data_IF_834384911100
#
_entry.id   IF_834384911100
#
_cell.length_a   1.000
_cell.length_b   1.000
_cell.length_c   1.000
_cell.angle_alpha   90.00
_cell.angle_beta   90.00
_cell.angle_gamma   90.00
#
_symmetry.space_group_name_H-M   'P 1'
#
loop_
_entity.id
_entity.type
_entity.pdbx_description
1 polymer ?
#
# COMPACT_ATOMS: atom_id res chain seq x y z
N UNK A 1 1.80 -8.32 -21.98
CA UNK A 1 2.00 -7.37 -21.04
C UNK A 1 0.98 -7.19 -19.65
N UNK A 2 1.01 -7.83 -18.41
CA UNK A 2 0.00 -7.59 -17.89
C UNK A 2 -0.51 -6.39 -17.06
N UNK A 3 -1.35 -5.99 -16.71
CA UNK A 3 -1.54 -4.50 -16.24
C UNK A 3 -0.57 -3.96 -15.29
N UNK A 4 -0.49 -5.18 -14.27
CA UNK A 4 0.56 -4.60 -12.91
C UNK A 4 1.90 -4.47 -13.66
N UNK A 5 2.81 -5.33 -14.62
CA UNK A 5 3.94 -5.11 -15.08
C UNK A 5 3.55 -3.62 -16.09
N UNK A 6 2.84 -3.09 -16.71
CA UNK A 6 2.67 -1.80 -16.72
C UNK A 6 3.07 -0.63 -16.42
N UNK A 7 1.68 -0.81 -14.96
CA UNK A 7 2.12 -0.34 -13.71
C UNK A 7 3.27 0.16 -13.23
N UNK A 8 4.01 -1.32 -13.00
CA UNK A 8 5.42 -1.78 -12.48
C UNK A 8 5.90 -0.40 -13.30
N UNK A 9 6.27 -0.41 -14.52
CA UNK A 9 6.83 0.08 -15.26
C UNK A 9 6.85 1.65 -15.65
N UNK A 10 5.37 2.00 -15.15
CA UNK A 10 5.07 3.70 -15.10
C UNK A 10 5.36 4.21 -13.84
N UNK A 11 5.33 3.32 -13.38
CA UNK A 11 5.44 4.15 -11.33
C UNK A 11 7.36 4.12 -11.52
N UNK A 12 7.98 3.03 -11.91
CA UNK A 12 10.00 3.19 -12.11
C UNK A 12 10.04 4.17 -12.84
N UNK A 13 9.66 4.79 -13.85
CA UNK A 13 9.53 5.57 -14.60
C UNK A 13 9.59 7.36 -13.55
N UNK A 14 8.22 6.79 -13.08
CA UNK A 14 7.88 7.73 -12.45
C UNK A 14 8.64 8.41 -11.19
N UNK A 15 9.13 7.73 -10.40
CA UNK A 15 10.09 8.00 -9.41
C UNK A 15 11.54 8.27 -9.55
N UNK A 16 11.71 7.58 -11.04
CA UNK A 16 13.33 8.27 -11.78
C UNK A 16 13.09 9.52 -12.21
N UNK A 17 11.70 10.28 -12.55
CA UNK A 17 11.46 11.14 -13.88
C UNK A 17 11.02 12.59 -12.99
N UNK A 18 10.06 11.75 -12.42
CA UNK A 18 8.52 12.59 -11.96
C UNK A 18 8.47 13.29 -10.67
N UNK A 19 10.19 12.13 -9.50
CA UNK A 19 9.84 12.41 -8.22
C UNK A 19 8.67 11.57 -7.01
N UNK A 20 7.84 10.59 -8.24
CA UNK A 20 7.01 9.86 -7.38
C UNK A 20 7.51 9.67 -5.99
N UNK A 21 6.79 9.23 -5.10
CA UNK A 21 7.18 9.29 -3.47
C UNK A 21 7.47 7.38 -3.82
N UNK A 22 8.55 6.42 -3.67
CA UNK A 22 8.41 5.18 -3.16
C UNK A 22 6.98 4.36 -2.83
N UNK A 23 6.66 5.40 -1.20
CA UNK A 23 5.61 5.35 -0.80
C UNK A 23 4.17 5.22 -0.75
N UNK A 24 4.31 6.55 -2.08
CA UNK A 24 2.75 6.45 -2.94
C UNK A 24 2.69 5.88 -4.00
N UNK A 25 3.71 4.60 -4.42
CA UNK A 25 3.21 3.90 -5.53
C UNK A 25 2.05 2.58 -4.96
N UNK A 26 0.97 2.84 -5.94
CA UNK A 26 0.19 1.26 -6.08
C UNK A 26 0.44 -0.15 -6.11
N UNK A 27 1.35 -0.24 -6.83
CA UNK A 27 2.08 -1.44 -6.69
C UNK A 27 3.78 -1.70 -5.86
N UNK A 28 4.16 -3.06 -5.50
CA UNK A 28 4.88 -3.05 -4.94
C UNK A 28 6.32 -4.11 -6.30
N UNK A 29 7.25 -3.30 -6.05
CA UNK A 29 8.27 -3.56 -7.13
C UNK A 29 8.97 -4.59 -6.69
N UNK A 30 9.53 -4.76 -5.39
CA UNK A 30 9.93 -5.89 -4.73
C UNK A 30 8.97 -7.22 -4.76
N UNK A 31 7.71 -7.86 -4.51
CA UNK A 31 7.19 -8.80 -4.71
C UNK A 31 6.26 -8.71 -5.81
N UNK A 32 6.34 -7.52 -7.00
CA UNK A 32 5.73 -8.17 -8.13
C UNK A 32 4.21 -8.14 -7.93
N UNK A 33 3.63 -7.57 -7.14
CA UNK A 33 2.20 -7.33 -6.69
C UNK A 33 1.56 -5.80 -7.00
N UNK A 34 0.05 -5.90 -6.64
CA UNK A 34 -0.39 -4.75 -6.33
C UNK A 34 -0.03 -4.04 -4.69
N UNK A 35 0.09 -3.21 -4.40
CA UNK A 35 0.23 -2.84 -2.81
C UNK A 35 -0.30 -3.08 -2.15
N UNK A 36 -1.94 -2.81 -1.80
CA UNK A 36 -2.71 -3.78 -1.14
C UNK A 36 -2.36 -5.85 -0.99
N UNK A 37 -1.98 -5.95 -1.84
CA UNK A 37 -1.54 -7.40 -1.52
C UNK A 37 -0.75 -7.81 -0.45
N UNK A 38 0.33 -6.71 -0.47
CA UNK A 38 1.59 -6.75 0.07
C UNK A 38 2.09 -5.48 1.30
N UNK A 39 0.90 -4.57 1.36
CA UNK A 39 1.38 -4.16 2.83
C UNK A 39 1.05 -4.82 4.40
N UNK A 40 0.81 -5.61 4.45
CA UNK A 40 0.64 -6.85 5.79
C UNK A 40 1.88 -7.11 5.90
N UNK A 41 2.54 -7.33 4.47
CA UNK A 41 4.18 -8.35 4.94
C UNK A 41 4.71 -7.22 6.11
N UNK A 42 5.88 -8.15 6.78
CA UNK A 42 7.02 -7.21 7.64
C UNK A 42 7.88 -6.70 6.86
N UNK A 43 8.83 -6.58 5.19
CA UNK A 43 9.28 -6.37 4.08
C UNK A 43 8.70 -4.80 4.78
N UNK A 44 7.69 -4.72 4.82
CA UNK A 44 7.06 -2.91 3.83
C UNK A 44 7.11 -2.02 5.68
N UNK A 45 7.73 -3.15 6.64
CA UNK A 45 7.69 -1.98 8.03
C UNK A 45 8.39 -0.95 7.88
N UNK A 46 8.73 0.45 8.51
CA UNK A 46 9.82 1.30 7.87
C UNK A 46 9.85 2.45 9.10
N UNK A 47 9.99 1.82 10.42
CA UNK A 47 9.80 2.30 11.44
C UNK A 47 10.29 4.23 11.18
N UNK A 48 11.61 4.41 10.65
CA UNK A 48 12.21 5.67 10.29
C UNK A 48 11.10 6.97 10.07
N UNK A 49 10.17 6.58 8.87
CA UNK A 49 9.18 7.13 8.25
C UNK A 49 7.99 6.82 8.84
N UNK A 50 8.03 6.09 9.86
CA UNK A 50 6.27 5.67 10.53
C UNK A 50 5.46 4.90 9.99
N UNK A 51 5.81 4.03 8.60
CA UNK A 51 5.30 3.52 7.76
C UNK A 51 4.80 1.99 8.64
N UNK A 52 3.57 1.82 8.61
CA UNK A 52 2.99 0.67 9.37
C UNK A 52 4.53 0.52 10.89
N UNK A 53 4.09 1.58 11.53
CA UNK A 53 4.84 1.94 13.07
C UNK A 53 3.94 2.74 14.03
N UNK A 54 3.73 1.75 14.90
CA UNK A 54 3.16 2.33 16.27
C UNK A 54 4.62 3.41 17.16
N UNK A 55 4.48 4.55 16.93
CA UNK A 55 5.33 5.05 18.06
C UNK A 55 4.77 5.34 19.39
N UNK A 56 3.70 5.10 19.29
CA UNK A 56 3.47 4.84 21.23
C UNK A 56 4.35 3.72 22.01
N UNK A 57 4.29 2.73 20.87
CA UNK A 57 4.35 0.95 21.67
C UNK A 57 5.90 0.26 20.82
N UNK A 58 6.17 1.78 20.09
CA UNK A 58 7.77 0.80 19.17
C UNK A 58 7.56 -0.27 18.82
N UNK A 59 6.12 -0.51 17.86
CA UNK A 59 5.88 -1.92 17.57
C UNK A 59 5.23 -1.71 15.94
N UNK A 60 5.52 -2.81 15.07
CA UNK A 60 4.66 -2.83 13.93
C UNK A 60 3.19 -2.50 14.11
N UNK A 61 2.23 -1.89 13.30
CA UNK A 61 0.99 -1.66 13.15
C UNK A 61 0.89 -3.19 12.55
N UNK A 62 -0.31 -4.13 12.69
CA UNK A 62 -0.97 -5.21 12.25
C UNK A 62 -2.00 -4.30 10.71
N UNK A 63 -1.69 -4.64 9.81
CA UNK A 63 -2.60 -3.95 8.65
C UNK A 63 -3.69 -5.34 7.64
N UNK A 64 -4.84 -5.10 8.23
CA UNK A 64 -6.22 -5.88 7.88
C UNK A 64 -6.60 -4.94 6.51
N UNK A 65 -6.42 -6.11 5.66
CA UNK A 65 -7.01 -5.37 3.91
C UNK A 65 -8.59 -6.47 3.68
N UNK A 66 -9.12 -5.37 3.42
CA UNK A 66 -11.08 -6.09 2.83
C UNK A 66 -11.27 -5.96 1.27
N UNK A 67 -10.17 -6.45 0.33
CA UNK A 67 -10.20 -6.34 -1.30
C UNK A 67 -11.64 -6.43 -1.79
N UNK A 68 -12.57 -6.67 -1.37
CA UNK A 68 -13.97 -7.15 -1.62
C UNK A 68 -15.03 -5.62 -1.20
N UNK A 69 -14.44 -4.61 -0.04
CA UNK A 69 -15.32 -3.43 0.45
C UNK A 69 -13.98 -2.20 0.59
N UNK A 70 -12.96 -2.29 -0.71
CA UNK A 70 -11.82 -1.81 -0.29
C UNK A 70 -11.26 -1.22 1.37
N UNK A 71 -11.75 -2.00 2.18
CA UNK A 71 -11.48 -1.11 3.15
C UNK A 71 -9.89 -1.14 4.18
N UNK A 72 -9.28 -0.50 4.09
CA UNK A 72 -7.77 -0.89 4.77
C UNK A 72 -8.06 -0.74 6.27
N UNK A 73 -7.53 -1.13 7.32
CA UNK A 73 -7.37 -0.51 8.68
C UNK A 73 -6.14 -1.07 9.64
N UNK A 74 -4.92 0.04 9.98
CA UNK A 74 -4.18 -0.01 10.61
C UNK A 74 -4.28 -0.29 12.15
N UNK A 75 -3.90 -1.32 13.00
CA UNK A 75 -3.99 -1.58 14.35
C UNK A 75 -2.73 -2.14 14.91
N UNK A 76 -2.38 -1.51 16.17
CA UNK A 76 -1.11 -1.96 17.10
C UNK A 76 -1.71 -2.89 17.66
N UNK A 77 -0.87 -4.29 17.37
CA UNK A 77 -1.79 -5.07 18.24
C UNK A 77 -0.72 -5.40 19.97
N UNK A 78 -0.64 -4.20 20.42
CA UNK A 78 0.09 -4.07 21.79
C UNK A 78 -1.23 -3.11 22.62
N UNK A 79 -1.23 -1.71 22.23
CA UNK A 79 -1.83 -0.72 22.62
C UNK A 79 -3.34 -0.85 22.04
N UNK A 80 -3.60 -1.79 20.68
CA UNK A 80 -5.08 -1.83 20.22
C UNK A 80 -5.76 -0.87 19.49
N UNK A 81 -4.70 0.45 19.51
CA UNK A 81 -4.97 1.92 19.23
C UNK A 81 -4.90 2.04 17.60
N UNK A 82 -5.99 2.49 16.85
CA UNK A 82 -5.51 2.75 14.95
C UNK A 82 -4.90 3.82 14.92
N UNK A 83 -3.51 4.19 14.99
CA UNK A 83 -3.04 5.76 14.41
C UNK A 83 -3.70 6.08 13.64
N UNK A 84 -3.65 7.25 13.36
CA UNK A 84 -4.67 8.35 12.77
C UNK A 84 -3.34 9.39 12.52
N UNK A 85 -2.38 8.71 11.48
CA UNK A 85 -1.11 9.31 11.19
C UNK A 85 -0.94 9.45 9.64
N UNK A 86 -0.20 10.79 9.12
CA UNK A 86 0.28 10.66 7.64
C UNK A 86 0.86 9.50 7.26
N UNK A 87 1.64 9.04 7.78
CA UNK A 87 1.96 7.23 7.32
C UNK A 87 0.62 6.75 7.27
N UNK A 88 -0.29 6.09 8.06
CA UNK A 88 -1.01 5.28 7.84
C UNK A 88 -2.26 5.90 6.90
N UNK A 89 -2.45 7.13 7.32
CA UNK A 89 -3.31 7.82 5.83
C UNK A 89 -2.69 7.40 4.60
N UNK A 90 -1.51 7.54 4.64
CA UNK A 90 -0.98 7.03 3.36
C UNK A 90 -1.08 6.43 2.83
N UNK A 91 -0.90 4.67 3.86
CA UNK A 91 -0.86 3.55 3.24
C UNK A 91 -2.35 3.59 2.78
N UNK A 92 -3.35 3.86 3.76
CA UNK A 92 -4.69 3.70 3.21
C UNK A 92 -5.09 4.22 1.97
N UNK A 93 -4.60 5.44 1.57
CA UNK A 93 -4.71 6.20 0.20
C UNK A 93 -4.45 5.35 -0.96
N UNK A 94 -2.95 4.82 -0.67
CA UNK A 94 -2.12 3.58 -1.86
C UNK A 94 -2.84 2.19 -1.71
N UNK A 95 -3.52 1.97 -1.09
CA UNK A 95 -3.89 0.42 -1.26
C UNK A 95 -5.48 1.28 -1.42
N UNK A 96 -6.05 1.56 -1.41
CA UNK A 96 -7.34 2.51 -2.08
C UNK A 96 -6.99 2.54 -3.53
N UNK A 97 -6.20 3.28 -4.39
CA UNK A 97 -6.12 3.60 -5.13
C UNK A 97 -5.12 2.25 -6.11
N UNK A 98 -5.03 1.32 -5.42
CA UNK A 98 -4.47 0.01 -5.86
C UNK A 98 -5.44 -1.08 -5.96
N UNK A 99 -6.55 -0.89 -5.27
CA UNK A 99 -7.91 -1.40 -5.67
C UNK A 99 -8.43 -1.02 -6.73
N UNK A 100 -8.52 0.53 -6.73
CA UNK A 100 -9.30 0.89 -7.91
C UNK A 100 -8.35 0.33 -9.52
N UNK A 101 -6.94 0.80 -8.96
CA UNK A 101 -6.19 -0.01 -10.42
C UNK A 101 -6.46 -1.16 -10.97
N UNK A 102 -6.38 -2.55 -9.78
CA UNK A 102 -6.83 -3.59 -9.72
C UNK A 102 -8.18 -4.06 -10.39
N UNK A 103 -9.10 -3.33 -9.84
CA UNK A 103 -10.69 -3.68 -10.32
C UNK A 103 -10.83 -3.05 -11.56
N UNK A 104 -10.71 -2.09 -11.82
CA UNK A 104 -10.72 -1.00 -13.16
C UNK A 104 -10.26 -1.47 -14.13
N UNK A 105 -9.08 -2.54 -14.21
CA UNK A 105 -8.78 -3.76 -14.70
C UNK A 105 -9.42 -5.19 -15.33
N UNK A 106 -10.36 -5.10 -14.79
CA UNK A 106 -11.12 -6.15 -14.28
C UNK A 106 -12.29 -5.90 -15.47
N UNK A 107 -13.21 -4.84 -15.24
CA UNK A 107 -14.06 -3.77 -15.82
C UNK A 107 -13.54 -3.91 -17.27
N UNK A 108 -12.56 -3.51 -17.36
CA UNK A 108 -11.96 -3.66 -19.04
C UNK A 108 -11.95 -4.51 -19.79
N UNK A 109 -11.76 -5.76 -18.95
CA UNK A 109 -11.63 -7.44 -19.63
C UNK A 109 -12.84 -7.82 -19.51
N UNK A 110 -14.24 -7.84 -19.13
CA UNK A 110 -15.41 -8.42 -19.23
C UNK A 110 -16.04 -7.39 -20.46
N UNK A 111 -15.19 -6.49 -21.10
CA UNK A 111 -16.73 -5.28 -22.17
C UNK A 111 -15.58 -6.01 -23.82
#
# INVERSE_FOLDING_TARGET
MSTLDSVLADEDFAEDRRGLDPHERISCRYHRRWAHECVSSPLHVIPVTGHRWCRGCDHPLSVAVDDLLGVVVLTCPRCGETPDTPATQQIVRTCRASFAASHGTELVKAA
#
